data_IF_805929798787
#
_entry.id   IF_805929798787
#
_cell.length_a   1.000
_cell.length_b   1.000
_cell.length_c   1.000
_cell.angle_alpha   90.00
_cell.angle_beta   90.00
_cell.angle_gamma   90.00
#
_symmetry.space_group_name_H-M   'P 1'
#
loop_
_entity.id
_entity.type
_entity.pdbx_description
1 polymer ?
#
# COMPACT_ATOMS: atom_id res chain seq x y z
N UNK A 1 -20.60 3.55 -1.73
CA UNK A 1 -19.47 4.01 -1.20
C UNK A 1 -18.04 3.12 -1.49
N UNK A 2 -16.85 4.23 -2.06
CA UNK A 2 -15.97 3.97 -2.38
C UNK A 2 -15.26 2.72 -2.11
N UNK A 3 -15.13 2.10 -3.22
CA UNK A 3 -13.96 0.85 -3.56
C UNK A 3 -12.80 1.21 -2.23
N UNK A 4 -12.21 2.22 -2.62
CA UNK A 4 -11.11 2.68 -1.36
C UNK A 4 -11.32 2.38 -0.14
N UNK A 5 -12.24 3.29 0.19
CA UNK A 5 -12.48 2.94 2.10
C UNK A 5 -12.35 1.41 2.18
N UNK A 6 -12.74 0.36 1.62
CA UNK A 6 -12.52 -0.85 2.19
C UNK A 6 -11.50 -1.42 2.33
N UNK A 7 -10.42 -1.35 1.16
CA UNK A 7 -8.97 -1.86 1.25
C UNK A 7 -8.16 -1.15 1.81
N UNK A 8 -8.85 0.54 2.35
CA UNK A 8 -8.11 1.21 3.85
C UNK A 8 -8.48 0.29 5.25
N UNK A 9 -9.87 0.43 5.03
CA UNK A 9 -10.10 -0.27 6.21
C UNK A 9 -9.99 -1.93 6.74
N UNK A 10 -9.65 -2.66 5.72
CA UNK A 10 -9.09 -4.03 6.15
C UNK A 10 -7.58 -3.74 6.02
N UNK A 11 -6.87 -3.04 5.26
CA UNK A 11 -5.35 -2.70 5.45
C UNK A 11 -5.10 -2.73 7.02
N UNK A 12 -5.67 -1.83 7.72
CA UNK A 12 -5.98 -1.19 8.91
C UNK A 12 -6.49 -2.23 10.45
N UNK A 13 -7.74 -2.37 10.48
CA UNK A 13 -8.39 -3.13 11.27
C UNK A 13 -7.80 -4.88 10.82
N UNK A 14 -7.13 -5.46 10.05
CA UNK A 14 -6.74 -6.83 10.20
C UNK A 14 -5.29 -6.94 10.87
N UNK A 15 -4.22 -5.57 10.87
CA UNK A 15 -2.81 -5.73 11.36
C UNK A 15 -3.29 -5.50 12.71
N UNK A 16 -4.25 -4.19 13.13
CA UNK A 16 -4.54 -3.81 14.32
C UNK A 16 -4.99 -4.59 15.23
N UNK A 17 -5.97 -5.71 14.50
CA UNK A 17 -6.82 -7.23 15.37
C UNK A 17 -5.98 -7.62 15.25
N UNK A 18 -4.89 -8.46 14.67
CA UNK A 18 -3.44 -9.67 14.88
C UNK A 18 -2.71 -8.75 16.11
N UNK A 19 -2.24 -7.11 16.01
CA UNK A 19 -1.47 -6.85 17.38
C UNK A 19 -2.51 -6.90 18.54
N UNK A 20 -3.43 -6.57 18.38
CA UNK A 20 -4.25 -6.28 20.01
C UNK A 20 -4.47 -7.50 20.27
N UNK A 21 -4.67 -8.72 19.60
CA UNK A 21 -5.62 -10.02 19.93
C UNK A 21 -3.79 -10.71 20.49
N UNK A 22 -2.63 -10.28 19.84
CA UNK A 22 -1.44 -10.50 20.63
C UNK A 22 -1.11 -10.33 21.90
N UNK A 23 -1.17 -8.95 22.18
CA UNK A 23 -1.50 -8.27 23.39
C UNK A 23 -2.05 -8.95 24.38
N UNK A 24 -3.33 -9.72 24.08
CA UNK A 24 -4.05 -10.43 25.04
C UNK A 24 -3.46 -11.47 25.21
N UNK A 25 -2.70 -12.53 24.40
CA UNK A 25 -2.00 -13.66 24.82
C UNK A 25 -0.53 -13.08 25.70
N UNK A 26 0.24 -11.54 25.51
CA UNK A 26 0.90 -11.43 26.34
C UNK A 26 0.72 -11.11 27.58
N UNK A 27 -0.52 -10.48 27.76
CA UNK A 27 -0.79 -10.00 28.74
C UNK A 27 -2.05 -10.47 29.24
N UNK A 28 -2.22 -11.03 30.41
CA UNK A 28 -3.62 -11.84 30.98
C UNK A 28 -4.78 -10.66 31.17
N UNK A 29 -3.62 -9.86 32.05
CA UNK A 29 -4.32 -8.59 33.03
C UNK A 29 -5.11 -7.90 32.32
N UNK A 30 -5.43 -7.59 30.30
CA UNK A 30 -5.66 -7.26 29.77
C UNK A 30 -7.08 -8.26 28.88
N UNK A 31 -7.19 -9.35 29.29
CA UNK A 31 -7.91 -9.87 28.97
C UNK A 31 -9.63 -9.41 29.89
N UNK A 32 -9.95 -9.56 31.14
CA UNK A 32 -10.84 -9.18 31.64
C UNK A 32 -11.49 -7.83 30.91
N UNK A 33 -10.99 -6.59 30.07
CA UNK A 33 -11.47 -5.70 29.39
C UNK A 33 -11.63 -6.07 28.16
N UNK A 34 -11.96 -7.55 28.16
CA UNK A 34 -12.42 -7.97 25.96
C UNK A 34 -13.74 -9.14 26.34
N UNK A 35 -13.42 -9.49 27.33
CA UNK A 35 -14.13 -11.14 27.84
C UNK A 35 -14.30 -11.56 28.90
N UNK A 36 -14.69 -10.44 29.73
CA UNK A 36 -15.33 -11.02 31.31
C UNK A 36 -16.40 -11.79 31.26
N UNK A 37 -17.24 -11.64 30.77
CA UNK A 37 -18.32 -12.52 30.42
C UNK A 37 -19.31 -13.53 29.17
N UNK A 38 -18.43 -13.66 28.40
CA UNK A 38 -17.87 -13.95 26.79
C UNK A 38 -18.18 -12.92 26.33
N UNK A 39 -17.74 -12.64 24.52
CA UNK A 39 -17.73 -11.90 23.72
C UNK A 39 -19.21 -11.55 23.26
N UNK A 40 -20.21 -10.70 23.95
CA UNK A 40 -21.16 -10.07 24.06
C UNK A 40 -20.82 -8.94 22.55
N UNK A 41 -22.06 -8.56 21.87
CA UNK A 41 -21.96 -7.61 20.86
C UNK A 41 -21.16 -6.22 20.99
N UNK A 42 -21.66 -5.66 22.82
CA UNK A 42 -20.76 -5.05 22.74
C UNK A 42 -19.44 -4.88 22.80
N UNK A 43 -18.82 -5.57 23.67
CA UNK A 43 -17.32 -6.35 23.64
C UNK A 43 -16.97 -6.02 21.71
N UNK A 44 -17.59 -7.21 21.11
CA UNK A 44 -17.14 -7.34 19.50
C UNK A 44 -16.66 -5.57 19.20
N UNK A 45 -17.92 -4.72 19.07
CA UNK A 45 -17.70 -3.45 18.70
C UNK A 45 -16.20 -2.64 19.66
N UNK A 46 -16.64 -2.62 20.88
CA UNK A 46 -14.77 -2.58 21.03
C UNK A 46 -14.07 -2.97 20.93
N UNK A 47 -13.38 -4.27 20.78
CA UNK A 47 -12.50 -4.69 20.05
C UNK A 47 -12.28 -4.45 18.61
N UNK A 48 -13.46 -3.85 17.97
CA UNK A 48 -13.31 -3.26 16.37
C UNK A 48 -12.71 -2.08 16.44
N UNK A 49 -12.83 -1.28 17.27
CA UNK A 49 -12.92 -0.55 17.48
C UNK A 49 -11.14 0.28 18.11
N UNK A 50 -10.72 -0.62 19.18
CA UNK A 50 -9.00 -0.50 19.38
C UNK A 50 -8.47 -1.37 18.47
N UNK A 51 -9.01 -2.44 18.16
CA UNK A 51 -8.17 -2.96 16.92
C UNK A 51 -8.07 -1.63 15.66
N UNK A 52 -9.26 -0.94 15.12
CA UNK A 52 -8.93 0.29 14.54
C UNK A 52 -7.37 1.56 14.71
N UNK A 53 -8.34 1.53 16.03
CA UNK A 53 -7.22 2.30 16.88
C UNK A 53 -5.30 1.84 16.18
N UNK A 54 -5.35 0.79 17.26
CA UNK A 54 -4.26 -0.14 17.04
C UNK A 54 -3.25 -0.19 15.73
N UNK A 55 -4.29 -0.57 14.70
CA UNK A 55 -4.30 -0.34 13.48
C UNK A 55 -3.56 1.08 12.67
N UNK A 56 -3.42 1.86 12.73
CA UNK A 56 -3.37 3.22 12.77
C UNK A 56 -1.63 3.20 13.55
N UNK A 57 -1.64 3.41 14.54
CA UNK A 57 -0.45 2.87 15.38
C UNK A 57 0.62 1.76 14.68
N UNK A 58 0.06 0.67 14.34
CA UNK A 58 0.88 -0.32 13.49
C UNK A 58 1.40 0.38 12.10
N UNK A 59 0.56 0.83 11.33
CA UNK A 59 0.54 1.70 10.43
C UNK A 59 1.68 2.87 10.43
N UNK A 60 2.09 3.45 11.67
CA UNK A 60 2.73 4.40 11.85
C UNK A 60 4.09 3.88 11.71
N UNK A 61 3.85 3.12 12.37
CA UNK A 61 5.78 1.88 12.57
C UNK A 61 5.68 1.34 10.53
N UNK A 62 4.95 0.37 10.53
CA UNK A 62 5.01 0.47 9.25
C UNK A 62 5.44 1.37 8.17
N UNK A 63 5.05 2.49 8.51
CA UNK A 63 5.27 3.61 7.43
C UNK A 63 6.97 3.84 7.63
N UNK A 64 7.50 4.06 8.65
CA UNK A 64 8.72 4.09 9.30
C UNK A 64 9.64 3.40 8.57
N UNK A 65 9.42 2.05 8.86
CA UNK A 65 10.28 0.94 8.72
C UNK A 65 10.13 0.97 7.17
N UNK A 66 9.24 1.33 6.32
CA UNK A 66 8.38 1.35 4.65
C UNK A 66 10.10 2.29 4.30
N UNK A 67 10.13 3.23 4.62
CA UNK A 67 11.36 4.05 3.77
C UNK A 67 12.77 3.54 4.38
N UNK A 68 13.02 2.78 4.90
CA UNK A 68 13.96 2.16 5.56
C UNK A 68 14.67 1.09 4.45
N UNK A 69 13.64 0.08 4.42
CA UNK A 69 13.17 -1.48 3.50
C UNK A 69 13.65 -1.30 2.25
N UNK A 70 12.75 -0.06 1.71
CA UNK A 70 12.86 0.38 0.05
C UNK A 70 14.50 1.07 -0.02
N UNK A 71 15.09 1.95 0.74
CA UNK A 71 16.07 2.45 0.74
C UNK A 71 17.17 1.33 0.40
N UNK A 72 17.60 0.24 0.87
CA UNK A 72 17.85 -1.22 1.02
C UNK A 72 18.03 -1.63 -0.57
N UNK A 73 16.62 -2.03 -1.58
CA UNK A 73 16.64 -2.42 -2.73
C UNK A 73 16.30 -1.36 -3.89
N UNK A 74 17.34 0.20 -3.07
CA UNK A 74 17.05 1.01 -4.16
C UNK A 74 16.08 2.02 -4.79
N UNK A 75 15.35 2.35 -3.38
CA UNK A 75 13.92 3.17 -3.78
C UNK A 75 12.68 2.44 -3.80
N UNK A 76 11.43 3.40 -4.07
CA UNK A 76 9.82 2.86 -4.43
C UNK A 76 10.22 1.87 -5.80
N UNK A 77 9.28 0.79 -6.05
CA UNK A 77 8.90 0.16 -7.35
C UNK A 77 8.41 0.81 -8.43
N UNK A 78 7.73 2.36 -8.07
CA UNK A 78 7.30 3.43 -8.90
C UNK A 78 8.60 4.13 -9.46
N UNK A 79 9.68 4.31 -8.96
CA UNK A 79 10.64 4.97 -8.89
C UNK A 79 11.58 4.43 -10.32
N UNK A 80 11.65 2.83 -9.86
CA UNK A 80 12.32 1.62 -10.49
C UNK A 80 12.40 2.08 -12.35
N UNK A 81 11.59 2.24 -12.76
CA UNK A 81 10.83 2.93 -14.61
C UNK A 81 12.34 4.05 -14.84
N UNK A 82 12.65 4.83 -13.69
CA UNK A 82 13.73 5.55 -14.34
C UNK A 82 14.98 4.96 -14.23
N UNK A 83 15.28 3.42 -13.72
CA UNK A 83 16.86 3.00 -13.87
C UNK A 83 17.16 2.70 -15.09
N UNK A 84 18.39 2.75 -15.37
CA UNK A 84 19.13 2.28 -16.98
C UNK A 84 18.69 0.74 -17.59
N UNK A 85 18.70 -0.27 -16.37
CA UNK A 85 17.82 -1.61 -16.31
C UNK A 85 16.31 -1.60 -15.67
N UNK A 86 15.25 -1.05 -15.67
CA UNK A 86 14.46 -1.69 -15.26
C UNK A 86 13.44 -3.20 -15.06
N UNK A 87 13.14 -4.04 -14.24
CA UNK A 87 12.80 -4.62 -14.11
C UNK A 87 11.41 -4.61 -14.53
N UNK A 88 10.85 -3.47 -14.28
CA UNK A 88 9.22 -3.22 -14.78
C UNK A 88 8.75 -3.45 -16.23
N UNK A 89 9.37 -2.88 -16.92
CA UNK A 89 8.54 -2.79 -18.48
C UNK A 89 9.91 -3.30 -19.70
N UNK A 90 9.91 -3.57 -19.98
CA UNK A 90 10.93 -3.84 -21.42
C UNK A 90 11.09 -2.34 -22.06
N UNK A 91 12.40 -2.38 -23.02
CA UNK A 91 12.58 -0.66 -23.52
C UNK A 91 11.74 -0.50 -24.55
N UNK A 92 11.17 -1.26 -25.36
CA UNK A 92 10.50 -0.67 -25.98
C UNK A 92 8.92 0.31 -25.34
N UNK A 93 8.80 -0.75 -24.28
CA UNK A 93 7.80 0.17 -23.30
C UNK A 93 8.06 1.14 -22.83
N UNK A 94 9.44 1.46 -21.96
CA UNK A 94 9.62 2.62 -21.74
C UNK A 94 9.72 3.88 -22.56
N UNK A 95 10.19 3.66 -23.76
CA UNK A 95 10.20 4.55 -25.26
C UNK A 95 8.88 5.09 -25.48
N UNK A 96 7.69 4.09 -25.19
CA UNK A 96 6.37 4.16 -25.68
C UNK A 96 5.43 5.20 -24.33
N UNK A 97 6.18 4.64 -22.88
CA UNK A 97 5.61 5.64 -21.78
C UNK A 97 6.10 7.16 -21.73
N UNK A 98 7.22 7.53 -22.39
CA UNK A 98 8.19 8.68 -22.75
C UNK A 98 7.03 9.24 -23.63
N UNK A 99 7.15 8.71 -24.69
CA UNK A 99 5.48 9.66 -25.62
C UNK A 99 4.49 9.63 -25.13
N UNK A 100 4.13 8.74 -24.37
CA UNK A 100 2.37 9.06 -23.83
C UNK A 100 2.82 10.09 -22.54
N UNK A 101 3.64 10.08 -21.87
CA UNK A 101 3.70 11.16 -20.70
C UNK A 101 3.52 12.50 -21.44
N UNK A 102 4.38 12.88 -22.29
CA UNK A 102 4.17 14.02 -23.10
C UNK A 102 3.09 14.23 -24.25
N UNK A 103 2.64 13.28 -24.73
CA UNK A 103 1.19 13.29 -25.68
C UNK A 103 -0.05 13.53 -24.65
N UNK A 104 -0.02 12.55 -23.71
CA UNK A 104 -1.35 12.74 -22.33
C UNK A 104 -1.23 13.78 -21.36
N UNK A 105 -0.47 13.88 -21.13
CA UNK A 105 -0.10 14.76 -19.96
C UNK A 105 0.13 16.11 -19.66
N UNK A 106 1.29 15.96 -21.11
CA UNK A 106 1.46 17.48 -21.37
C UNK A 106 2.88 17.36 -20.81
N UNK A 107 3.59 16.71 -20.54
CA UNK A 107 5.14 16.78 -19.68
C UNK A 107 6.49 16.23 -20.65
N UNK A 108 6.99 17.44 -21.38
CA UNK A 108 8.18 16.58 -21.85
C UNK A 108 9.21 17.05 -20.42
N UNK A 109 9.61 15.45 -20.20
CA UNK A 109 10.54 14.64 -19.52
C UNK A 109 11.81 14.82 -20.09
N UNK A 110 12.19 14.82 -21.48
CA UNK A 110 13.32 13.55 -21.67
C UNK A 110 13.49 12.79 -22.11
N UNK A 111 14.21 12.00 -21.58
CA UNK A 111 14.88 10.25 -21.16
C UNK A 111 14.41 10.26 -19.46
N UNK A 112 13.18 8.76 -19.47
CA UNK A 112 12.84 8.70 -17.99
C UNK A 112 13.91 7.77 -17.99
N UNK A 113 14.63 7.10 -18.71
CA UNK A 113 15.80 6.73 -18.23
C UNK A 113 16.91 7.25 -17.72
N UNK A 114 17.38 7.01 -16.29
CA UNK A 114 18.76 8.42 -15.75
C UNK A 114 17.52 9.23 -14.63
N UNK A 115 16.53 9.45 -14.72
CA UNK A 115 15.87 11.13 -14.40
C UNK A 115 15.88 10.61 -13.03
N UNK A 116 15.70 11.81 -12.18
CA UNK A 116 16.25 11.41 -10.45
C UNK A 116 14.28 11.47 -10.28
N UNK A 117 14.49 10.37 -9.65
CA UNK A 117 13.47 9.41 -8.73
C UNK A 117 12.40 10.51 -8.43
N UNK A 118 12.83 11.85 -7.49
CA UNK A 118 12.47 13.27 -6.84
C UNK A 118 11.51 13.93 -8.28
N UNK A 119 12.04 13.94 -9.34
CA UNK A 119 11.15 14.41 -10.43
C UNK A 119 10.22 13.70 -10.91
N UNK A 120 10.59 12.28 -10.87
CA UNK A 120 9.56 11.12 -11.74
C UNK A 120 8.62 10.90 -10.74
N UNK A 121 8.89 11.06 -9.44
CA UNK A 121 7.88 10.85 -8.67
C UNK A 121 6.22 11.41 -8.45
N UNK A 122 6.43 12.73 -8.75
CA UNK A 122 5.08 13.98 -9.09
C UNK A 122 4.36 13.53 -10.48
N UNK A 123 5.58 13.00 -11.40
CA UNK A 123 4.68 12.08 -12.47
C UNK A 123 3.97 11.05 -12.55
N UNK A 124 4.20 10.20 -11.39
CA UNK A 124 4.26 9.02 -11.32
C UNK A 124 2.36 8.79 -11.03
N UNK A 125 2.12 10.65 -9.79
CA UNK A 125 1.26 10.58 -9.31
C UNK A 125 0.03 10.66 -10.36
N UNK A 126 0.47 11.79 -11.67
CA UNK A 126 -0.83 12.19 -12.46
C UNK A 126 -0.81 10.96 -12.85
N UNK A 127 0.16 9.99 -13.59
CA UNK A 127 -0.18 8.56 -14.44
C UNK A 127 -1.47 7.97 -13.55
N UNK A 128 -1.39 8.29 -12.40
CA UNK A 128 -2.32 7.45 -11.37
C UNK A 128 -3.44 8.21 -11.64
N UNK A 129 -3.54 9.18 -11.68
CA UNK A 129 -4.86 10.17 -11.48
C UNK A 129 -5.59 10.05 -13.21
N UNK A 130 -4.87 10.21 -14.12
CA UNK A 130 -4.87 9.48 -15.42
C UNK A 130 -5.85 8.30 -15.56
N UNK A 131 -5.11 7.12 -15.12
CA UNK A 131 -5.49 5.94 -14.78
C UNK A 131 -6.61 5.57 -14.34
N UNK A 132 -7.07 6.42 -13.09
CA UNK A 132 -8.05 6.14 -12.37
C UNK A 132 -8.91 7.43 -12.93
N UNK A 133 -9.14 8.44 -13.40
CA UNK A 133 -10.47 8.97 -14.03
C UNK A 133 -10.86 8.35 -15.32
N UNK A 134 -10.09 7.17 -15.88
CA UNK A 134 -10.73 6.18 -16.91
C UNK A 134 -10.98 5.08 -16.67
N UNK A 135 -11.16 5.21 -14.72
CA UNK A 135 -12.22 3.43 -14.36
C UNK A 135 -10.97 2.38 -14.47
N UNK A 136 -9.52 2.54 -15.02
CA UNK A 136 -9.00 1.34 -15.17
C UNK A 136 -7.80 1.75 -13.62
N UNK A 137 -8.17 2.19 -12.48
CA UNK A 137 -7.11 1.64 -11.54
C UNK A 137 -7.34 0.61 -10.45
N UNK A 138 -8.64 -0.11 -10.72
CA UNK A 138 -9.31 -1.34 -9.65
C UNK A 138 -8.16 -2.19 -9.35
N UNK A 139 -7.45 -2.79 -10.20
CA UNK A 139 -6.40 -3.51 -10.02
C UNK A 139 -5.08 -2.77 -9.99
N UNK A 140 -4.69 -1.89 -9.88
CA UNK A 140 -3.85 -1.07 -8.91
C UNK A 140 -3.92 -1.09 -7.99
N UNK A 141 -5.21 -0.72 -7.54
CA UNK A 141 -5.77 -0.42 -6.00
C UNK A 141 -5.73 -1.61 -5.52
N UNK A 142 -6.36 -2.72 -6.02
CA UNK A 142 -6.24 -3.92 -5.46
C UNK A 142 -4.60 -4.38 -4.98
N UNK A 143 -3.40 -4.03 -5.66
CA UNK A 143 -2.35 -4.41 -5.45
C UNK A 143 -1.93 -3.69 -4.19
N UNK A 144 -2.61 -2.10 -4.17
CA UNK A 144 -1.76 -1.59 -3.22
C UNK A 144 -2.58 -1.79 -1.60
N UNK A 145 -3.81 -1.84 -1.90
CA UNK A 145 -4.31 -2.41 -0.53
C UNK A 145 -3.72 -3.83 -0.33
N UNK A 146 -3.19 -4.82 -0.78
CA UNK A 146 -2.65 -5.84 -0.47
C UNK A 146 -1.13 -5.26 -0.03
N UNK A 147 -0.24 -4.45 -0.56
CA UNK A 147 0.92 -4.08 -0.16
C UNK A 147 0.83 -3.16 1.36
N UNK A 148 -0.42 -2.43 1.81
CA UNK A 148 -0.79 -2.18 3.05
C UNK A 148 -0.56 -3.47 3.78
N UNK A 149 -2.00 -4.07 3.32
CA UNK A 149 -2.30 -5.16 4.72
C UNK A 149 -0.84 -5.89 4.90
N UNK A 150 -0.07 -6.26 3.96
CA UNK A 150 1.17 -6.96 4.16
C UNK A 150 2.17 -6.35 5.07
N UNK A 151 2.22 -4.80 4.50
CA UNK A 151 2.94 -4.42 5.50
C UNK A 151 2.91 -4.48 6.97
N UNK A 152 1.25 -3.81 7.00
CA UNK A 152 0.46 -3.41 8.08
C UNK A 152 0.62 -4.55 9.36
N UNK A 153 0.80 -6.22 8.90
CA UNK A 153 1.35 -7.59 9.30
C UNK A 153 2.54 -7.94 9.79
N UNK A 154 3.33 -7.05 8.76
CA UNK A 154 4.59 -7.34 9.23
C UNK A 154 5.01 -6.11 10.70
N UNK A 155 4.59 -4.96 10.39
CA UNK A 155 4.85 -4.44 11.48
C UNK A 155 4.06 -5.11 12.90
N UNK A 156 3.05 -5.41 12.85
CA UNK A 156 2.83 -6.34 14.00
C UNK A 156 2.97 -6.99 14.40
N UNK A 157 3.64 -7.57 13.56
CA UNK A 157 4.25 -9.61 13.84
C UNK A 157 5.49 -9.37 14.41
N UNK A 158 6.56 -8.01 13.82
CA UNK A 158 7.39 -8.00 14.21
C UNK A 158 7.35 -6.93 15.98
N UNK A 159 6.23 -5.72 15.53
CA UNK A 159 6.04 -5.28 17.34
C UNK A 159 5.86 -6.40 18.63
N UNK A 160 4.96 -7.82 17.86
CA UNK A 160 4.84 -8.93 18.93
C UNK A 160 6.13 -9.57 19.03
N UNK A 161 7.01 -9.51 18.21
CA UNK A 161 8.12 -10.56 18.61
C UNK A 161 9.34 -9.87 19.04
N UNK A 162 9.27 -8.38 19.19
CA UNK A 162 10.06 -7.55 20.37
C UNK A 162 9.27 -7.91 21.52
N UNK A 163 7.99 -8.02 21.32
CA UNK A 163 7.16 -8.06 23.08
C UNK A 163 7.71 -9.79 23.52
N UNK A 164 7.28 -10.46 22.54
CA UNK A 164 8.26 -11.82 23.34
C UNK A 164 9.89 -11.87 23.59
N UNK A 165 10.59 -11.43 22.75
CA UNK A 165 11.67 -11.18 23.10
C UNK A 165 11.82 -10.85 24.60
N UNK A 166 11.28 -9.51 25.25
CA UNK A 166 11.51 -9.05 26.23
C UNK A 166 11.06 -9.33 27.48
N UNK A 167 10.18 -10.74 26.95
CA UNK A 167 9.69 -11.95 28.15
C UNK A 167 9.97 -12.67 27.91
N UNK A 168 11.59 -13.47 27.47
CA UNK A 168 12.50 -13.92 27.25
C UNK A 168 12.05 -15.02 26.31
N UNK A 169 10.84 -15.41 25.93
CA UNK A 169 10.14 -16.29 24.98
C UNK A 169 10.58 -16.30 23.49
N UNK A 170 11.53 -16.73 23.53
CA UNK A 170 12.64 -16.80 22.23
C UNK A 170 12.22 -17.62 21.07
N UNK A 171 11.26 -18.58 21.56
CA UNK A 171 10.93 -19.13 20.33
C UNK A 171 9.34 -18.56 19.89
N UNK A 172 8.84 -18.28 20.14
CA UNK A 172 7.92 -17.20 20.43
C UNK A 172 8.24 -16.28 19.41
N UNK A 173 9.26 -15.38 19.53
CA UNK A 173 9.29 -14.27 19.08
C UNK A 173 10.49 -14.57 17.88
N UNK A 174 11.17 -16.16 17.86
CA UNK A 174 11.81 -15.80 16.17
C UNK A 174 10.80 -16.23 15.19
N UNK A 175 9.63 -17.19 15.53
CA UNK A 175 8.75 -17.32 14.73
C UNK A 175 7.64 -16.52 14.40
N UNK A 176 7.05 -15.01 15.25
CA UNK A 176 7.43 -13.96 14.59
C UNK A 176 8.04 -13.29 13.72
N UNK A 177 9.20 -13.32 14.07
CA UNK A 177 10.25 -12.80 12.95
C UNK A 177 9.90 -13.51 11.66
N UNK A 178 10.39 -14.56 11.38
CA UNK A 178 9.95 -15.77 10.35
C UNK A 178 8.54 -14.98 9.18
N UNK A 179 7.42 -14.78 10.54
CA UNK A 179 6.05 -14.03 9.94
C UNK A 179 6.14 -12.76 9.27
N UNK A 180 7.16 -11.83 10.16
CA UNK A 180 7.54 -10.51 9.68
C UNK A 180 8.07 -10.61 8.57
N UNK A 181 9.03 -11.52 7.93
CA UNK A 181 10.21 -12.16 6.93
C UNK A 181 9.13 -11.99 5.67
N UNK A 182 7.99 -13.09 5.75
CA UNK A 182 7.47 -13.44 4.86
C UNK A 182 6.32 -12.43 4.43
N UNK A 183 5.44 -11.76 5.32
CA UNK A 183 5.04 -10.59 5.36
C UNK A 183 5.42 -9.33 4.22
N UNK A 184 6.71 -9.27 4.61
CA UNK A 184 7.62 -8.00 4.33
C UNK A 184 7.75 -8.34 2.43
N UNK A 185 8.16 -9.97 2.40
CA UNK A 185 8.52 -10.22 1.19
C UNK A 185 7.43 -10.32 0.17
N UNK A 186 5.91 -10.24 0.66
CA UNK A 186 4.79 -10.37 0.09
C UNK A 186 4.69 -8.42 -0.29
N UNK A 187 4.47 -7.85 0.89
CA UNK A 187 4.72 -6.44 0.70
C UNK A 187 5.70 -6.19 -0.70
N UNK A 188 7.12 -6.71 -0.74
CA UNK A 188 7.45 -5.95 -1.81
C UNK A 188 6.81 -6.60 -3.18
N UNK A 189 6.63 -8.14 -3.04
CA UNK A 189 6.07 -8.30 -4.70
C UNK A 189 4.70 -7.47 -4.92
N UNK A 190 3.99 -6.99 -4.10
CA UNK A 190 2.73 -6.39 -3.89
C UNK A 190 3.28 -5.08 -4.46
N UNK A 191 4.21 -4.69 -4.06
CA UNK A 191 4.87 -3.22 -4.51
C UNK A 191 5.04 -2.65 -5.69
N UNK A 192 6.13 -4.04 -5.92
CA UNK A 192 6.75 -4.45 -7.79
C UNK A 192 5.03 -4.52 -8.79
N UNK A 193 4.03 -5.52 -8.45
CA UNK A 193 2.95 -5.51 -9.19
C UNK A 193 2.26 -3.76 -9.17
N UNK A 194 2.00 -3.45 -8.13
CA UNK A 194 1.73 -2.30 -8.37
C UNK A 194 2.27 -1.12 -8.92
N UNK A 195 3.67 -0.91 -8.66
CA UNK A 195 4.18 -0.35 -10.42
C UNK A 195 4.29 -0.60 -11.60
N UNK A 196 4.08 -2.36 -11.79
CA UNK A 196 3.88 -2.59 -12.80
C UNK A 196 3.10 -2.44 -13.50
N UNK A 197 1.55 -3.00 -13.09
CA UNK A 197 0.26 -2.28 -13.35
C UNK A 197 -0.08 -1.37 -13.55
N UNK A 198 0.54 0.08 -12.88
CA UNK A 198 0.73 1.42 -12.72
C UNK A 198 0.63 1.48 -14.73
N UNK A 199 1.84 1.17 -14.35
CA UNK A 199 2.56 2.16 -15.97
C UNK A 199 1.63 1.35 -17.41
N UNK A 200 1.35 -0.33 -17.62
CA UNK A 200 1.03 -1.38 -18.28
C UNK A 200 -0.89 -0.81 -18.51
N UNK A 201 -1.54 -0.01 -17.44
CA UNK A 201 -2.64 0.40 -17.79
C UNK A 201 -2.75 1.67 -18.51
N UNK A 202 -1.67 2.67 -17.79
CA UNK A 202 -1.05 4.00 -18.47
C UNK A 202 -0.79 4.01 -19.84
N UNK A 203 -0.18 2.82 -20.32
CA UNK A 203 0.28 2.25 -21.77
C UNK A 203 -0.94 2.08 -22.68
N UNK A 204 -2.03 1.57 -22.38
CA UNK A 204 -2.71 1.16 -22.64
C UNK A 204 -4.44 1.90 -23.09
N UNK A 205 -4.07 2.41 -22.10
CA UNK A 205 -5.53 4.13 -22.27
C UNK A 205 -4.65 4.89 -23.87
N UNK A 206 -6.30 4.79 -24.09
CA UNK A 206 -6.25 5.10 -25.74
C UNK A 206 -6.23 6.66 -25.86
N UNK A 207 -5.90 7.31 -26.67
CA UNK A 207 -5.75 8.91 -26.98
C UNK A 207 -7.50 9.65 -26.95
N UNK A 208 -8.13 8.87 -27.35
CA UNK A 208 -9.33 9.21 -27.56
C UNK A 208 -10.61 9.30 -26.40
N UNK A 209 -9.63 8.64 -24.85
CA UNK A 209 -10.33 8.29 -23.59
C UNK A 209 -10.29 9.92 -22.74
N UNK A 210 -9.17 11.01 -23.12
CA UNK A 210 -8.86 11.83 -22.75
C UNK A 210 -10.23 13.12 -23.12
N UNK A 211 -11.06 13.05 -24.28
CA UNK A 211 -11.86 13.88 -24.79
C UNK A 211 -13.11 13.62 -24.24
N UNK A 212 -13.86 12.18 -23.60
CA UNK A 212 -15.11 11.92 -22.82
C UNK A 212 -15.28 12.49 -21.60
N UNK A 213 -14.61 13.01 -21.14
CA UNK A 213 -14.65 14.04 -19.41
C UNK A 213 -16.24 14.43 -19.94
N UNK A 214 -17.63 14.04 -19.18
CA UNK A 214 -18.84 14.58 -19.16
C UNK A 214 -18.21 15.91 -18.94
N UNK A 215 -18.74 17.33 -19.36
CA UNK A 215 -18.87 18.76 -19.67
C UNK A 215 -20.24 18.44 -19.03
N UNK A 216 -20.20 18.31 -17.64
CA UNK A 216 -21.44 18.60 -16.91
C UNK A 216 -21.62 20.27 -16.69
N UNK A 217 -22.12 20.46 -17.67
CA UNK A 217 -22.82 21.86 -17.78
C UNK A 217 -24.69 21.21 -17.24
N UNK A 218 -24.40 21.57 -16.18
CA UNK A 218 -25.85 21.80 -15.01
C UNK A 218 -25.87 23.36 -15.73
N UNK A 219 -26.67 23.27 -16.25
CA UNK A 219 -27.42 25.11 -16.30
C UNK A 219 -27.79 25.23 -14.95
N UNK A 220 -27.07 26.52 -14.25
CA UNK A 220 -27.82 27.17 -13.65
C UNK A 220 -28.64 27.97 -14.68
N UNK A 221 -30.05 27.53 -14.37
CA UNK A 221 -30.88 28.81 -14.93
C UNK A 221 -31.81 28.97 -13.82
N UNK A 222 -31.45 30.05 -13.25
CA UNK A 222 -32.50 31.39 -12.32
C UNK A 222 -34.01 31.32 -11.85
#
# INVERSE_FOLDING_TARGET
MNKLTFYEQVGIVIPGSVFLFGLLLFFPVLQPVLTKDGVSVGELGIFVLLSYAAGHLIAGIGNAAESFLWGLVGGMPSDWVTRTQTPLLSVPQVDLLEKKVQTRLGITVGKIRGLDPKIWWPISRQIYADVAKNGKAERIDTFNGNYGLNRGLAAASFALACIAASQTKWSIALGLLVLTAVYDYRAYRFGVHYARELYLQFLVLNETDSKKAPSDKSGLEL
#
